data_IF_377577513504
#
_entry.id   IF_377577513504
#
_cell.length_a   1.000
_cell.length_b   1.000
_cell.length_c   1.000
_cell.angle_alpha   90.00
_cell.angle_beta   90.00
_cell.angle_gamma   90.00
#
_symmetry.space_group_name_H-M   'P 1'
#
loop_
_entity.id
_entity.type
_entity.pdbx_description
1 polymer ?
#
# COMPACT_ATOMS: atom_id res chain seq x y z
N UNK A 1 21.27 3.51 50.69
CA UNK A 1 20.25 2.20 49.97
C UNK A 1 19.02 3.23 49.16
N UNK A 2 18.23 3.85 49.62
CA UNK A 2 17.35 4.13 48.55
C UNK A 2 17.50 5.19 47.11
N UNK A 3 18.78 5.74 47.23
CA UNK A 3 19.53 6.70 45.80
C UNK A 3 19.53 5.81 44.69
N UNK A 4 20.13 4.38 45.35
CA UNK A 4 20.39 3.12 44.12
C UNK A 4 19.14 2.71 43.32
N UNK A 5 18.62 2.11 44.58
CA UNK A 5 17.21 2.01 44.43
C UNK A 5 16.41 2.86 43.10
N UNK A 6 16.15 3.71 43.39
CA UNK A 6 15.53 5.42 43.03
C UNK A 6 16.49 5.37 41.39
N UNK A 7 17.75 5.17 41.32
CA UNK A 7 18.16 5.17 40.33
C UNK A 7 17.92 4.08 39.08
N UNK A 8 17.96 2.92 39.72
CA UNK A 8 17.19 1.65 38.33
C UNK A 8 16.42 1.72 38.20
N UNK A 9 14.96 2.36 39.21
CA UNK A 9 13.56 2.67 38.40
C UNK A 9 13.40 3.46 37.71
N UNK A 10 14.47 4.25 37.81
CA UNK A 10 14.41 5.30 36.79
C UNK A 10 14.88 5.16 35.29
N UNK A 11 15.82 4.32 35.65
CA UNK A 11 16.75 3.37 34.25
C UNK A 11 15.64 2.30 33.43
N UNK A 12 15.05 1.91 34.60
CA UNK A 12 13.80 0.41 34.43
C UNK A 12 13.28 1.03 33.21
N UNK A 13 12.38 2.43 33.64
CA UNK A 13 11.36 3.15 33.48
C UNK A 13 11.69 3.76 32.17
N UNK A 14 13.01 4.46 31.48
CA UNK A 14 13.75 4.95 30.21
C UNK A 14 13.38 3.63 29.85
N UNK A 15 13.50 2.57 29.89
CA UNK A 15 14.02 1.17 29.10
C UNK A 15 12.52 0.87 28.38
N UNK A 16 11.16 0.74 29.39
CA UNK A 16 10.33 0.68 28.77
C UNK A 16 9.91 1.65 27.91
N UNK A 17 10.06 2.74 27.93
CA UNK A 17 9.18 3.98 27.22
C UNK A 17 10.19 3.79 25.86
N UNK A 18 11.76 3.69 25.75
CA UNK A 18 12.00 3.39 24.68
C UNK A 18 11.78 2.28 24.13
N UNK A 19 11.42 1.11 24.37
CA UNK A 19 11.01 -0.22 24.11
C UNK A 19 9.51 0.20 22.98
N UNK A 20 9.02 1.06 23.68
CA UNK A 20 7.67 1.75 23.13
C UNK A 20 7.44 2.48 22.24
N UNK A 21 8.46 3.26 21.71
CA UNK A 21 8.54 4.13 20.93
C UNK A 21 8.88 3.28 19.40
N UNK A 22 9.71 2.14 19.55
CA UNK A 22 10.09 1.09 18.36
C UNK A 22 8.87 0.76 17.80
N UNK A 23 7.59 0.39 18.05
CA UNK A 23 6.21 -0.31 17.95
C UNK A 23 5.29 0.41 16.67
N UNK A 24 5.75 1.82 16.53
CA UNK A 24 4.95 2.78 15.80
C UNK A 24 5.40 2.54 14.18
N UNK A 25 6.18 1.30 13.70
CA UNK A 25 6.09 1.32 12.29
C UNK A 25 4.82 0.38 12.30
N UNK A 26 3.48 0.79 11.74
CA UNK A 26 2.13 0.68 10.99
C UNK A 26 2.85 0.75 9.75
N UNK A 27 2.46 -1.00 9.00
CA UNK A 27 2.87 -0.79 7.42
C UNK A 27 1.76 -0.42 6.89
N UNK A 28 2.09 0.91 6.56
CA UNK A 28 0.77 1.34 5.32
C UNK A 28 1.65 0.47 3.80
N UNK A 29 0.49 -0.87 3.67
CA UNK A 29 0.68 -1.55 2.68
C UNK A 29 0.64 -0.19 1.45
N UNK A 30 1.22 -0.22 0.71
CA UNK A 30 1.53 0.83 -0.46
C UNK A 30 0.50 0.61 -1.19
N UNK A 31 -0.79 1.38 -0.97
CA UNK A 31 -1.74 1.51 -1.45
C UNK A 31 -1.59 1.81 -3.08
N UNK A 32 -2.44 1.13 -4.00
CA UNK A 32 -2.12 1.27 -5.23
C UNK A 32 -3.44 1.13 -5.98
N UNK A 33 -3.45 2.23 -7.20
CA UNK A 33 -4.69 2.54 -7.49
C UNK A 33 -4.61 2.01 -9.18
N UNK A 34 -5.89 0.86 -9.47
CA UNK A 34 -6.15 0.81 -10.49
C UNK A 34 -6.80 1.23 -11.81
N UNK A 35 -6.84 1.34 -12.70
CA UNK A 35 -7.28 2.30 -13.79
C UNK A 35 -7.73 1.32 -14.73
N UNK A 36 -9.18 1.16 -15.25
CA UNK A 36 -9.16 0.57 -16.53
C UNK A 36 -10.63 1.20 -17.04
N UNK A 37 -10.95 0.57 -18.03
CA UNK A 37 -12.54 1.01 -19.30
C UNK A 37 -13.08 -0.47 -18.92
N UNK A 38 -14.18 -0.07 -18.58
CA UNK A 38 -15.50 -1.07 -18.30
C UNK A 38 -15.73 -1.86 -19.72
N UNK A 39 -16.83 -2.33 -19.82
CA UNK A 39 -17.47 -2.57 -20.73
C UNK A 39 -18.02 -1.86 -21.62
N UNK A 40 -18.37 -0.70 -21.04
CA UNK A 40 -19.48 0.32 -22.04
C UNK A 40 -18.41 1.57 -22.06
N UNK A 41 -17.19 1.73 -22.45
CA UNK A 41 -15.89 2.51 -22.72
C UNK A 41 -16.03 3.67 -21.83
N UNK A 42 -16.39 3.50 -20.17
CA UNK A 42 -16.20 4.26 -19.28
C UNK A 42 -14.88 4.04 -18.91
N UNK A 43 -14.06 5.06 -17.79
CA UNK A 43 -12.87 4.93 -17.55
C UNK A 43 -13.27 4.64 -15.80
N UNK A 44 -12.67 4.25 -15.00
CA UNK A 44 -12.64 4.05 -13.77
C UNK A 44 -11.51 3.31 -12.81
N UNK A 45 -11.66 3.96 -11.55
CA UNK A 45 -10.47 4.14 -10.59
C UNK A 45 -10.74 3.68 -9.35
N UNK A 46 -9.81 2.50 -8.59
CA UNK A 46 -10.07 1.85 -7.63
C UNK A 46 -8.82 1.72 -7.15
N UNK A 47 -9.62 0.42 -5.61
CA UNK A 47 -7.93 -0.54 -4.85
C UNK A 47 -7.86 -1.47 -5.97
N UNK A 48 -8.34 -2.32 -6.52
CA UNK A 48 -9.33 -3.71 -7.08
C UNK A 48 -9.52 -3.69 -8.38
N UNK A 49 -9.33 -4.32 -9.95
CA UNK A 49 -10.14 -4.59 -10.88
C UNK A 49 -11.17 -5.55 -10.19
N UNK A 50 -12.82 -5.03 -10.97
CA UNK A 50 -14.09 -6.16 -10.31
C UNK A 50 -13.94 -7.30 -11.08
N UNK A 51 -14.29 -8.16 -11.04
CA UNK A 51 -14.09 -9.45 -11.44
C UNK A 51 -14.86 -9.72 -12.81
N UNK A 52 -15.72 -9.03 -13.17
CA UNK A 52 -16.70 -8.66 -14.18
C UNK A 52 -15.67 -8.26 -15.25
N UNK A 53 -14.01 -7.31 -15.28
CA UNK A 53 -13.61 -6.86 -15.82
C UNK A 53 -12.28 -7.68 -16.33
N UNK A 54 -12.67 -8.74 -15.32
CA UNK A 54 -10.89 -9.25 -15.05
C UNK A 54 -10.66 -9.68 -17.15
N UNK A 55 -9.41 -10.09 -17.03
CA UNK A 55 -8.84 -9.85 -18.57
C UNK A 55 -9.15 -8.71 -19.46
N UNK A 56 -9.30 -7.52 -19.31
CA UNK A 56 -9.05 -6.66 -19.62
C UNK A 56 -7.75 -5.63 -19.58
N UNK A 57 -7.42 -4.82 -20.62
CA UNK A 57 -6.90 -3.99 -20.01
C UNK A 57 -6.58 -2.70 -18.66
N UNK A 58 -5.98 -2.41 -18.07
CA UNK A 58 -5.71 -2.20 -17.06
C UNK A 58 -4.73 -1.39 -16.92
N UNK A 59 -4.13 -0.49 -15.93
CA UNK A 59 -2.79 0.02 -15.00
C UNK A 59 -3.10 0.70 -13.92
N UNK A 60 -1.78 -0.22 -13.00
CA UNK A 60 -1.56 0.03 -11.82
C UNK A 60 -0.54 1.30 -12.13
N UNK A 61 -1.02 2.23 -10.47
CA UNK A 61 -0.52 3.35 -10.39
C UNK A 61 -0.28 3.05 -8.78
N UNK A 62 0.95 3.87 -8.30
CA UNK A 62 1.06 3.70 -7.10
C UNK A 62 0.36 5.07 -6.58
N UNK A 63 0.51 5.57 -4.91
CA UNK A 63 -0.94 6.52 -4.64
C UNK A 63 0.19 7.97 -5.14
N UNK A 64 0.59 8.03 -6.08
CA UNK A 64 1.41 9.44 -6.43
C UNK A 64 1.14 9.18 -7.47
N UNK A 65 0.28 8.40 -8.08
CA UNK A 65 -0.58 8.52 -9.62
C UNK A 65 0.76 7.98 -10.89
N UNK A 66 1.72 7.47 -10.28
CA UNK A 66 3.16 7.03 -11.00
C UNK A 66 2.24 5.59 -11.65
N UNK A 67 2.57 5.46 -12.69
CA UNK A 67 2.49 4.43 -13.28
C UNK A 67 3.51 3.16 -12.72
N UNK A 68 3.09 1.84 -12.39
CA UNK A 68 3.96 0.58 -11.64
C UNK A 68 4.05 -0.43 -12.69
N UNK A 69 2.16 -0.74 -13.22
CA UNK A 69 1.94 -1.65 -14.50
C UNK A 69 1.01 -1.37 -15.46
N UNK A 70 1.13 -1.74 -16.36
CA UNK A 70 0.38 -1.80 -17.40
C UNK A 70 0.29 -3.31 -17.94
N UNK A 71 -1.46 -3.72 -18.23
CA UNK A 71 -1.93 -4.65 -17.99
C UNK A 71 -2.31 -4.26 -19.40
N UNK A 72 -1.74 -4.88 -20.68
CA UNK A 72 -2.63 -5.04 -21.93
C UNK A 72 -2.91 -6.32 -22.58
N UNK A 73 -3.66 -6.20 -22.96
CA UNK A 73 -4.76 -7.59 -23.53
C UNK A 73 -4.30 -7.40 -24.94
N UNK A 74 -3.73 -7.59 -25.60
CA UNK A 74 -3.06 -7.74 -26.81
C UNK A 74 -4.67 -8.11 -27.92
N UNK A 75 -4.73 -7.33 -28.34
CA UNK A 75 -5.84 -7.30 -29.41
C UNK A 75 -5.30 -7.97 -30.98
N UNK A 76 -5.89 -9.19 -31.27
CA UNK A 76 -5.36 -9.97 -32.06
C UNK A 76 -5.82 -9.09 -33.41
N UNK A 77 -6.37 -8.54 -33.44
CA UNK A 77 -7.38 -7.49 -34.28
C UNK A 77 -6.90 -6.38 -35.20
N UNK A 78 -5.53 -6.11 -34.57
CA UNK A 78 -4.82 -4.53 -35.54
C UNK A 78 -3.97 -5.66 -36.79
N UNK A 79 -3.95 -6.58 -37.21
CA UNK A 79 -3.87 -6.78 -38.62
C UNK A 79 -4.37 -7.31 -39.69
N UNK A 80 -5.39 -6.30 -40.01
CA UNK A 80 -5.77 -6.41 -41.30
C UNK A 80 -5.36 -5.01 -42.38
#
# INVERSE_FOLDING_TARGET
>A
MNVWINAMQKILFIICICLNLASLHAFAEAKKIVKWVDSKGVTHYGDKLPTQENGRSNTEMNNHGVVIKKNIVLDQQAAV
#
